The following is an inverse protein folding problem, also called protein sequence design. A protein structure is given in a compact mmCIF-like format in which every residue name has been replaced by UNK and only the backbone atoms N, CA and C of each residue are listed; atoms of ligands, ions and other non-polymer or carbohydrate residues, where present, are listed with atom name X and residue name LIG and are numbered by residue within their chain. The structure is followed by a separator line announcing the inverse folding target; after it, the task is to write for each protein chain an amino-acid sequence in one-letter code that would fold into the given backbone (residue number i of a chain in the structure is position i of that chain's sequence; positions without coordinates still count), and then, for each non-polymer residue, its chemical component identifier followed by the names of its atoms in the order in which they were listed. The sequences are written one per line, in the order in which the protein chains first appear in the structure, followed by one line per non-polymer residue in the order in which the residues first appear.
data_IF_226912916785
#
_entry.id   IF_226912916785
#
_cell.length_a   1.000
_cell.length_b   1.000
_cell.length_c   1.000
_cell.angle_alpha   90.00
_cell.angle_beta   90.00
_cell.angle_gamma   90.00
#
_symmetry.space_group_name_H-M   'P 1'
#
loop_
_entity.id
_entity.type
_entity.pdbx_description
1 polymer ?
#
# COMPACT_ATOMS: atom_id res chain seq x y z
N UNK A 1 -16.21 6.05 3.98
CA UNK A 1 -17.27 5.35 2.92
C UNK A 1 -18.86 4.58 3.70
N UNK A 2 -18.65 3.13 3.90
CA UNK A 2 -19.49 2.33 4.39
C UNK A 2 -20.80 3.54 5.47
N UNK A 3 -20.19 3.73 6.12
CA UNK A 3 -20.59 4.71 7.17
C UNK A 3 -21.30 5.78 7.15
N UNK A 4 -20.72 6.69 5.79
CA UNK A 4 -21.52 8.13 5.19
C UNK A 4 -22.46 7.23 4.17
N UNK A 5 -22.69 6.21 3.39
CA UNK A 5 -23.70 5.28 2.71
C UNK A 5 -24.92 5.31 3.51
N UNK A 6 -24.41 4.20 4.70
CA UNK A 6 -25.64 4.37 5.44
C UNK A 6 -26.77 5.55 6.18
N UNK A 7 -26.24 6.47 6.21
CA UNK A 7 -26.58 7.96 7.19
C UNK A 7 -27.85 8.34 6.03
N UNK A 8 -28.08 7.59 5.15
CA UNK A 8 -29.38 8.00 4.26
C UNK A 8 -30.59 9.05 4.66
N UNK A 9 -30.74 9.62 4.84
CA UNK A 9 -32.30 10.08 5.21
C UNK A 9 -33.23 11.06 4.06
N UNK A 10 -34.33 12.13 4.18
CA UNK A 10 -34.85 12.98 3.45
C UNK A 10 -34.14 14.20 2.90
N UNK A 11 -33.09 14.57 3.71
CA UNK A 11 -32.07 15.62 3.52
C UNK A 11 -30.94 15.32 2.57
N UNK A 12 -30.37 13.86 3.05
CA UNK A 12 -29.56 13.18 2.29
C UNK A 12 -29.72 11.54 2.06
N UNK A 13 -30.61 11.71 0.29
CA UNK A 13 -30.83 10.49 -0.31
C UNK A 13 -29.80 9.79 -0.40
N UNK A 14 -28.97 10.30 -0.76
CA UNK A 14 -27.87 8.79 -1.19
C UNK A 14 -26.49 9.40 -0.18
N UNK A 15 -27.42 9.32 1.26
CA UNK A 15 -26.27 9.42 2.50
C UNK A 15 -25.22 10.68 2.87
N UNK A 16 -24.73 11.03 3.92
CA UNK A 16 -24.18 12.41 3.87
C UNK A 16 -22.96 12.35 3.58
N UNK A 17 -22.67 13.70 2.75
CA UNK A 17 -21.47 14.06 2.27
C UNK A 17 -21.00 13.55 0.59
N UNK A 18 -22.49 12.72 0.21
CA UNK A 18 -22.45 12.20 -0.76
C UNK A 18 -23.91 12.64 -1.82
N UNK A 19 -23.99 13.85 -1.80
CA UNK A 19 -24.69 14.74 -3.21
C UNK A 19 -23.69 14.76 -4.16
N UNK A 20 -22.98 14.36 -4.30
CA UNK A 20 -21.89 14.34 -5.57
C UNK A 20 -21.70 13.17 -6.34
N UNK A 21 -22.08 12.01 -5.25
CA UNK A 21 -21.82 10.52 -5.44
C UNK A 21 -20.55 9.98 -5.51
N UNK A 22 -19.83 10.87 -5.00
CA UNK A 22 -18.21 10.04 -5.60
C UNK A 22 -18.03 9.39 -3.17
N UNK A 23 -19.21 9.37 -2.66
CA UNK A 23 -18.49 8.39 -1.62
C UNK A 23 -18.27 7.12 -2.03
N UNK A 24 -17.34 6.46 -1.34
CA UNK A 24 -17.44 5.02 -1.92
C UNK A 24 -16.59 5.01 -3.30
N UNK A 25 -16.25 5.61 -4.26
CA UNK A 25 -16.07 5.66 -5.42
C UNK A 25 -14.22 5.65 -5.52
N UNK A 26 -13.75 5.66 -6.84
CA UNK A 26 -12.44 5.50 -6.90
C UNK A 26 -11.53 4.84 -6.11
N UNK A 27 -11.99 3.95 -5.25
CA UNK A 27 -11.39 2.81 -4.79
C UNK A 27 -9.91 2.45 -5.43
N UNK A 28 -8.97 2.88 -4.63
CA UNK A 28 -7.60 2.09 -5.39
C UNK A 28 -7.13 0.99 -4.03
N UNK A 29 -6.19 0.20 -4.86
CA UNK A 29 -5.04 -0.30 -3.80
C UNK A 29 -4.04 -0.93 -4.42
N UNK A 30 -3.20 -1.18 -3.25
CA UNK A 30 -2.01 -1.21 -3.58
C UNK A 30 -1.66 -2.29 -4.94
N UNK A 31 -1.18 -2.12 -5.80
CA UNK A 31 -0.75 -3.62 -6.98
C UNK A 31 0.51 -3.88 -6.31
N UNK A 32 0.45 -5.23 -5.59
CA UNK A 32 1.32 -5.56 -4.70
C UNK A 32 1.76 -7.03 -5.20
N UNK A 33 3.64 -7.30 -5.31
CA UNK A 33 3.89 -8.40 -5.32
C UNK A 33 4.92 -8.92 -4.80
N UNK A 34 5.25 -10.08 -4.29
CA UNK A 34 6.74 -10.65 -3.13
C UNK A 34 7.35 -11.40 -4.48
N UNK A 35 8.61 -11.16 -3.99
CA UNK A 35 9.86 -11.27 -5.19
C UNK A 35 10.81 -12.37 -4.38
N UNK A 36 10.64 -13.63 -4.46
CA UNK A 36 11.96 -13.88 -3.75
C UNK A 36 13.10 -14.33 -4.50
N UNK A 37 14.45 -14.10 -4.36
CA UNK A 37 15.40 -14.56 -4.62
C UNK A 37 16.41 -15.19 -4.27
N UNK A 38 16.91 -16.81 -4.36
CA UNK A 38 17.51 -17.33 -3.86
C UNK A 38 18.98 -17.21 -3.80
N UNK A 39 19.88 -17.40 -2.98
CA UNK A 39 21.31 -17.32 -2.75
C UNK A 39 21.98 -18.69 -2.44
N UNK A 40 22.82 -18.82 -3.09
CA UNK A 40 24.00 -20.27 -2.66
C UNK A 40 24.48 -19.53 -1.16
N UNK A 41 24.71 -18.54 -0.72
CA UNK A 41 25.10 -18.07 0.14
C UNK A 41 23.61 -18.07 1.55
N UNK A 42 24.10 -18.35 2.68
CA UNK A 42 22.97 -18.54 3.60
C UNK A 42 22.49 -16.58 3.85
N UNK A 43 21.66 -15.98 4.35
CA UNK A 43 21.42 -14.79 4.82
C UNK A 43 20.41 -15.10 5.95
N UNK A 44 22.07 -14.58 7.01
CA UNK A 44 21.74 -14.71 8.29
C UNK A 44 20.52 -13.33 8.85
N UNK A 45 19.93 -12.52 8.20
CA UNK A 45 19.21 -11.64 8.44
C UNK A 45 18.45 -12.07 9.38
N UNK A 46 17.51 -11.67 9.98
CA UNK A 46 16.35 -12.58 11.03
C UNK A 46 15.14 -11.06 10.43
N UNK A 47 15.70 -9.50 10.21
CA UNK A 47 14.63 -8.55 9.86
C UNK A 47 15.19 -7.91 9.04
N UNK A 48 14.53 -8.49 7.97
CA UNK A 48 15.19 -7.92 6.67
C UNK A 48 14.55 -7.08 5.81
N UNK A 49 13.27 -5.61 6.27
CA UNK A 49 12.96 -4.82 5.89
C UNK A 49 13.66 -3.21 6.05
N UNK A 50 14.67 -3.40 5.85
CA UNK A 50 15.82 -2.01 6.12
C UNK A 50 16.27 -1.27 4.89
N UNK A 51 15.99 -2.25 3.42
CA UNK A 51 16.51 -1.04 2.32
C UNK A 51 14.87 -1.11 1.35
N UNK A 52 15.42 -0.14 0.51
CA UNK A 52 14.64 0.15 -0.16
C UNK A 52 15.20 1.04 -1.39
N UNK A 53 14.19 0.78 -2.66
CA UNK A 53 14.98 1.61 -4.25
C UNK A 53 13.32 2.28 -5.03
N UNK A 54 13.79 3.42 -4.71
CA UNK A 54 12.15 3.89 -5.67
C UNK A 54 13.25 4.98 -7.34
N UNK A 55 13.89 4.40 -7.56
CA UNK A 55 14.84 5.16 -8.20
C UNK A 55 13.68 5.34 -10.12
N UNK A 56 12.45 3.76 -10.05
CA UNK A 56 11.97 3.35 -10.77
C UNK A 56 9.99 4.43 -10.80
N UNK A 57 10.49 5.11 -9.66
CA UNK A 57 8.95 5.49 -9.36
C UNK A 57 8.36 6.87 -10.55
N UNK A 58 9.58 7.70 -10.71
CA UNK A 58 9.37 9.17 -11.50
C UNK A 58 9.74 8.24 -13.14
N UNK A 59 10.03 7.39 -13.15
CA UNK A 59 9.93 6.74 -14.58
C UNK A 59 11.38 6.46 -14.56
N UNK A 60 12.11 6.07 -15.64
CA UNK A 60 13.34 5.47 -16.40
C UNK A 60 13.53 6.05 -17.55
N UNK A 61 14.99 5.38 -18.31
CA UNK A 61 15.21 5.94 -19.53
C UNK A 61 14.52 5.31 -21.11
N UNK A 62 14.03 4.27 -20.54
CA UNK A 62 13.24 3.00 -21.40
C UNK A 62 11.66 3.23 -21.06
N UNK A 63 11.25 3.70 -19.94
CA UNK A 63 10.07 4.28 -19.79
C UNK A 63 9.77 5.37 -18.84
N UNK A 64 8.71 6.09 -19.27
CA UNK A 64 8.64 7.67 -19.03
C UNK A 64 7.53 7.65 -17.80
N UNK A 65 6.91 6.66 -17.61
CA UNK A 65 5.68 6.41 -16.34
C UNK A 65 5.85 5.34 -14.74
N UNK A 66 4.99 5.71 -13.82
CA UNK A 66 5.50 5.52 -12.69
C UNK A 66 5.60 3.59 -12.63
N UNK A 67 6.61 3.34 -12.26
CA UNK A 67 6.44 1.75 -12.48
C UNK A 67 6.24 1.59 -10.46
N UNK A 68 7.14 1.60 -9.53
CA UNK A 68 6.88 1.80 -7.94
C UNK A 68 7.92 1.77 -7.48
N UNK A 69 8.05 0.74 -5.91
CA UNK A 69 8.63 1.06 -5.41
C UNK A 69 8.79 -0.48 -4.66
N UNK A 70 10.39 -0.67 -4.43
CA UNK A 70 10.78 -1.96 -4.25
C UNK A 70 11.45 -1.45 -2.86
N UNK A 71 11.03 -2.67 -1.76
CA UNK A 71 11.86 -2.77 -0.26
C UNK A 71 11.67 -4.05 -0.50
N UNK A 72 12.72 -4.61 0.98
CA UNK A 72 12.19 -5.45 1.41
C UNK A 72 11.41 -6.37 2.38
N UNK A 73 10.38 -7.70 2.28
CA UNK A 73 9.59 -7.72 2.91
C UNK A 73 10.22 -8.63 4.30
N UNK A 74 9.33 -8.91 5.48
CA UNK A 74 10.11 -9.69 6.32
C UNK A 74 10.53 -11.10 5.94
N UNK A 75 11.76 -11.59 6.44
CA UNK A 75 12.07 -12.40 6.15
C UNK A 75 10.87 -14.04 6.20
N UNK A 76 10.37 -14.66 4.63
CA UNK A 76 9.93 -15.57 4.69
C UNK A 76 10.79 -17.01 5.41
N UNK A 77 9.63 -17.65 6.39
CA UNK A 77 10.19 -18.84 6.74
C UNK A 77 9.34 -20.17 6.14
N UNK A 78 9.89 -20.90 6.45
CA UNK A 78 9.49 -22.55 5.47
C UNK A 78 7.89 -22.48 6.27
N UNK A 79 7.25 -22.00 6.89
CA UNK A 79 6.13 -22.09 6.96
C UNK A 79 5.21 -21.19 6.33
N UNK A 80 5.44 -20.08 6.14
CA UNK A 80 5.47 -18.70 5.30
C UNK A 80 4.74 -19.19 3.95
N UNK A 81 6.33 -20.01 3.36
CA UNK A 81 6.20 -20.86 2.34
C UNK A 81 5.48 -21.94 2.04
N UNK A 82 4.85 -22.59 2.65
CA UNK A 82 4.10 -23.82 2.70
C UNK A 82 2.91 -23.17 2.33
N UNK A 83 2.12 -21.96 2.91
CA UNK A 83 1.04 -21.87 2.50
C UNK A 83 0.76 -21.49 0.82
N UNK A 84 1.93 -21.77 -0.08
CA UNK A 84 2.01 -21.92 -1.46
C UNK A 84 3.06 -22.70 -2.02
N UNK A 85 3.30 -23.62 -1.57
CA UNK A 85 3.79 -24.94 -1.84
C UNK A 85 3.12 -25.68 -2.37
N UNK A 86 3.75 -26.79 -3.37
CA UNK A 86 2.91 -27.56 -3.62
C UNK A 86 2.66 -28.39 -1.99
N UNK A 87 1.73 -29.04 -1.94
CA UNK A 87 1.36 -30.14 -0.67
C UNK A 87 2.69 -31.15 -0.26
N UNK A 88 3.64 -31.12 -1.28
CA UNK A 88 4.15 -32.71 -1.58
C UNK A 88 5.43 -32.10 -1.04
N UNK A 89 5.58 -30.99 -1.41
CA UNK A 89 7.36 -30.36 -0.75
C UNK A 89 7.31 -30.36 0.47
N UNK A 90 9.00 -31.14 0.57
CA UNK A 90 9.17 -31.10 2.00
C UNK A 90 9.70 -30.22 2.97
N UNK A 91 9.46 -30.13 4.01
CA UNK A 91 9.63 -28.42 5.07
C UNK A 91 10.97 -28.39 5.20
N UNK A 92 11.82 -29.48 5.09
CA UNK A 92 13.43 -29.16 5.42
C UNK A 92 13.91 -28.30 4.31
N UNK A 93 13.36 -28.90 3.00
CA UNK A 93 13.33 -27.99 1.64
C UNK A 93 13.03 -26.17 1.91
N UNK A 94 11.88 -26.42 2.03
CA UNK A 94 11.25 -24.93 2.65
C UNK A 94 11.95 -24.16 3.43
N UNK A 95 12.56 -25.00 4.85
CA UNK A 95 13.07 -24.27 5.43
C UNK A 95 14.31 -24.04 4.93
N UNK A 96 15.06 -24.78 4.34
CA UNK A 96 16.66 -23.93 3.55
C UNK A 96 16.19 -23.00 2.37
N UNK A 97 14.95 -23.10 1.86
CA UNK A 97 15.00 -21.65 0.75
C UNK A 97 14.84 -20.66 2.07
N UNK A 98 14.21 -20.70 2.80
CA UNK A 98 13.83 -19.61 3.85
C UNK A 98 15.30 -18.95 4.34
N UNK A 99 15.92 -20.04 4.54
CA UNK A 99 17.23 -19.46 4.76
C UNK A 99 18.45 -19.18 3.84
N UNK A 100 17.67 -19.27 2.76
CA UNK A 100 18.79 -18.56 1.62
C UNK A 100 18.24 -17.40 0.73
N UNK A 101 17.25 -17.05 0.85
CA UNK A 101 16.26 -16.15 0.61
C UNK A 101 16.53 -14.73 0.63
N UNK A 102 16.50 -13.35 -0.59
CA UNK A 102 16.42 -12.46 -0.47
C UNK A 102 14.61 -11.77 -0.56
N UNK A 103 13.87 -11.46 0.30
CA UNK A 103 12.56 -11.90 -0.18
C UNK A 103 12.17 -9.86 -0.39
N UNK A 104 11.57 -9.75 -1.31
CA UNK A 104 11.11 -8.09 -1.84
C UNK A 104 9.78 -8.15 -2.11
N UNK A 105 9.04 -7.08 -1.74
CA UNK A 105 8.51 -6.60 -1.64
C UNK A 105 8.13 -5.40 -3.02
N UNK A 106 7.28 -5.58 -3.56
CA UNK A 106 6.87 -4.80 -4.62
C UNK A 106 5.84 -3.72 -4.49
N UNK A 107 5.89 -2.74 -4.85
CA UNK A 107 4.11 -1.89 -4.47
C UNK A 107 4.31 -1.00 -5.66
N UNK A 108 2.95 -1.06 -6.50
CA UNK A 108 2.98 -0.16 -7.56
C UNK A 108 1.17 0.41 -7.68
N UNK A 109 1.22 1.45 -8.24
CA UNK A 109 -0.21 2.43 -8.25
C UNK A 109 -0.97 1.61 -8.90
N UNK A 110 -2.35 1.22 -8.74
CA UNK A 110 -3.68 1.55 -9.44
C UNK A 110 -3.95 3.19 -9.03
N UNK A 111 -4.41 3.57 -10.53
CA UNK A 111 -5.20 4.34 -10.86
C UNK A 111 -6.72 4.40 -9.95
N UNK A 112 -6.97 5.83 -9.73
CA UNK A 112 -8.80 5.85 -9.63
C UNK A 112 -9.79 5.91 -10.43
N UNK A 113 -10.03 4.61 -10.40
CA UNK A 113 -11.32 4.08 -11.31
C UNK A 113 -12.49 4.59 -10.51
N UNK A 114 -13.36 5.33 -11.31
CA UNK A 114 -14.89 5.80 -10.66
C UNK A 114 -15.44 4.62 -10.47
N UNK A 115 -15.30 3.60 -11.29
CA UNK A 115 -16.21 2.52 -11.08
C UNK A 115 -15.80 1.36 -9.88
N UNK A 116 -14.64 1.45 -9.38
CA UNK A 116 -13.96 0.81 -8.34
C UNK A 116 -14.74 1.68 -7.51
N UNK A 117 -15.76 0.45 -6.65
CA UNK A 117 -16.36 1.02 -5.70
C UNK A 117 -17.15 0.51 -3.94
N UNK A 118 -16.95 1.08 -3.23
CA UNK A 118 -17.08 0.46 -2.21
C UNK A 118 -18.93 1.22 -2.26
N UNK A 119 -19.98 -0.20 -2.07
CA UNK A 119 -21.66 0.06 -1.99
C UNK A 119 -22.03 -0.66 -0.58
N UNK A 120 -23.57 -0.36 -0.71
CA UNK A 120 -24.02 -1.38 0.53
C UNK A 120 -25.35 -1.40 -0.30
N UNK A 121 -25.24 -2.98 -0.13
CA UNK A 121 -26.47 -4.06 -0.63
C UNK A 121 -27.70 -3.46 0.02
N UNK A 122 -28.72 -4.30 -0.49
CA UNK A 122 -30.32 -3.86 0.30
C UNK A 122 -30.27 -4.25 1.38
N UNK A 123 -29.32 -5.81 2.17
CA UNK A 123 -29.46 -6.44 3.33
C UNK A 123 -28.57 -5.35 3.90
N UNK A 124 -27.97 -4.37 3.86
CA UNK A 124 -26.92 -3.46 4.91
C UNK A 124 -24.78 -3.95 4.48
N UNK A 125 -25.35 -4.84 3.92
CA UNK A 125 -23.98 -5.69 3.59
C UNK A 125 -23.10 -4.89 2.61
N UNK A 126 -21.64 -4.71 2.96
CA UNK A 126 -20.30 -3.86 2.00
C UNK A 126 -20.45 -4.54 1.04
N UNK A 127 -20.34 -4.27 -0.32
CA UNK A 127 -20.47 -4.65 -1.36
C UNK A 127 -19.15 -3.91 -1.90
N UNK A 128 -17.73 -4.49 -2.69
CA UNK A 128 -17.03 -4.19 -3.56
C UNK A 128 -17.06 -4.29 -4.53
N UNK A 129 -16.80 -3.37 -5.40
CA UNK A 129 -16.54 -3.36 -6.87
C UNK A 129 -15.40 -2.90 -7.32
N UNK A 130 -14.38 -3.86 -7.77
CA UNK A 130 -13.07 -3.45 -8.15
C UNK A 130 -12.78 -4.22 -9.39
N UNK A 131 -11.81 -3.55 -9.88
CA UNK A 131 -11.40 -3.65 -11.37
C UNK A 131 -9.86 -3.27 -11.02
N UNK A 132 -8.87 -4.28 -11.77
CA UNK A 132 -7.32 -3.54 -11.71
C UNK A 132 -7.44 -2.70 -12.59
N UNK A 133 -6.12 -2.10 -12.83
CA UNK A 133 -6.31 -1.11 -13.54
C UNK A 133 -4.37 -0.79 -13.47
N UNK A 134 -3.61 -0.22 -14.22
CA UNK A 134 -2.76 0.46 -14.42
C UNK A 134 -1.56 -0.89 -14.43
N UNK A 135 -1.61 -1.64 -14.76
CA UNK A 135 -0.78 -3.56 -14.16
C UNK A 135 0.92 -2.94 -15.24
N UNK A 136 0.82 -2.38 -16.48
CA UNK A 136 2.02 -2.16 -17.31
C UNK A 136 3.57 -1.60 -16.95
N UNK A 137 3.12 -0.66 -15.56
CA UNK A 137 4.59 -0.30 -14.79
C UNK A 137 4.49 -1.29 -13.92
N UNK A 138 3.79 -2.21 -12.89
CA UNK A 138 4.12 -3.25 -12.44
C UNK A 138 4.75 -4.06 -12.79
N UNK A 139 4.24 -4.95 -13.78
CA UNK A 139 5.05 -5.59 -15.11
C UNK A 139 6.52 -5.38 -15.34
N UNK A 140 7.00 -4.26 -15.70
CA UNK A 140 7.74 -3.38 -15.32
C UNK A 140 8.77 -3.64 -14.30
N UNK A 141 8.37 -3.35 -13.70
CA UNK A 141 8.93 -3.16 -12.12
C UNK A 141 9.44 -4.37 -11.64
N UNK A 142 8.60 -5.37 -11.99
CA UNK A 142 9.21 -6.86 -11.41
C UNK A 142 9.88 -7.36 -12.74
N UNK A 143 9.99 -6.73 -14.43
CA UNK A 143 11.48 -7.01 -15.07
C UNK A 143 12.29 -6.51 -14.76
N UNK A 144 12.55 -5.03 -13.96
CA UNK A 144 13.66 -4.36 -14.06
C UNK A 144 14.43 -5.04 -12.90
N UNK A 145 13.78 -5.62 -11.71
CA UNK A 145 13.95 -6.17 -10.61
C UNK A 145 14.76 -7.53 -11.14
N UNK A 146 14.00 -8.30 -11.92
CA UNK A 146 14.58 -9.97 -12.64
C UNK A 146 16.33 -9.02 -13.11
N UNK A 147 15.81 -8.24 -14.03
CA UNK A 147 17.50 -8.11 -14.93
C UNK A 147 18.42 -7.52 -13.84
N UNK A 148 18.19 -6.47 -12.35
CA UNK A 148 19.26 -6.37 -11.65
C UNK A 148 19.30 -7.08 -10.93
N UNK A 149 18.77 -8.19 -10.73
CA UNK A 149 19.61 -9.65 -9.76
C UNK A 149 20.20 -10.21 -10.93
N UNK A 150 19.64 -10.58 -12.33
CA UNK A 150 20.87 -11.31 -13.03
C UNK A 150 22.21 -10.63 -13.51
N UNK A 151 22.14 -9.36 -13.08
CA UNK A 151 23.46 -8.04 -13.21
C UNK A 151 24.29 -8.09 -11.91
N UNK A 152 24.01 -9.06 -10.57
CA UNK A 152 24.80 -8.82 -9.79
C UNK A 152 25.86 -8.91 -9.84
N UNK A 153 26.88 -8.95 -8.93
CA UNK A 153 28.33 -8.34 -9.02
C UNK A 153 28.57 -9.68 -7.96
N UNK A 154 30.21 -9.79 -8.04
CA UNK A 154 30.82 -11.10 -8.18
C UNK A 154 31.09 -11.26 -6.44
N UNK A 155 30.21 -12.33 -6.16
CA UNK A 155 30.28 -12.84 -4.47
C UNK A 155 32.13 -13.90 -4.09
N UNK A 156 32.46 -13.29 -2.68
CA UNK A 156 33.34 -13.47 -2.50
C UNK A 156 33.61 -15.13 -2.73
N UNK A 157 32.52 -15.92 -2.85
CA UNK A 157 32.57 -17.44 -2.61
C UNK A 157 32.16 -17.67 -3.73
N UNK A 158 31.34 -17.26 -4.59
CA UNK A 158 30.50 -17.93 -5.74
C UNK A 158 30.59 -17.24 -7.12
N UNK A 159 31.74 -16.38 -6.91
CA UNK A 159 31.36 -15.60 -8.09
C UNK A 159 30.67 -15.05 -8.85
N UNK A 160 30.21 -14.40 -9.83
CA UNK A 160 28.70 -14.09 -10.09
C UNK A 160 27.67 -14.73 -10.13
N UNK A 161 27.76 -15.99 -9.55
CA UNK A 161 26.46 -17.49 -9.43
C UNK A 161 25.91 -17.73 -8.20
N UNK A 162 25.81 -16.08 -7.31
CA UNK A 162 25.66 -16.16 -6.02
C UNK A 162 24.16 -16.35 -5.77
N UNK A 163 23.29 -16.04 -6.97
CA UNK A 163 21.61 -16.19 -6.62
C UNK A 163 21.16 -16.98 -7.41
N UNK A 164 20.73 -18.12 -7.49
CA UNK A 164 19.84 -18.60 -8.00
C UNK A 164 17.82 -18.47 -8.60
N UNK A 165 17.63 -17.76 -9.76
CA UNK A 165 16.46 -17.68 -10.15
C UNK A 165 15.39 -16.72 -8.61
N UNK A 166 14.59 -16.01 -9.56
CA UNK A 166 14.05 -15.04 -8.47
C UNK A 166 12.09 -15.97 -9.22
N UNK A 167 11.39 -16.06 -8.36
CA UNK A 167 10.23 -16.16 -7.98
C UNK A 167 9.27 -15.36 -7.69
N UNK A 168 8.34 -14.91 -8.63
CA UNK A 168 7.19 -14.00 -8.13
C UNK A 168 6.37 -14.77 -6.90
N UNK A 169 5.53 -14.30 -6.01
CA UNK A 169 4.24 -14.59 -5.09
C UNK A 169 3.37 -13.23 -5.37
N UNK A 170 2.47 -13.34 -5.62
CA UNK A 170 0.97 -12.57 -5.49
C UNK A 170 0.89 -12.82 -3.85
N UNK A 171 1.00 -11.83 -3.23
CA UNK A 171 0.70 -11.40 -1.64
C UNK A 171 -0.29 -10.33 -1.71
N UNK A 172 -1.41 -10.58 -1.91
CA UNK A 172 -2.25 -9.25 -2.03
C UNK A 172 -2.43 -8.92 -0.01
N UNK A 173 -1.71 -8.09 -0.08
CA UNK A 173 -1.77 -6.67 1.12
C UNK A 173 -2.45 -5.55 1.18
N UNK A 174 -3.48 -5.14 1.14
CA UNK A 174 -3.84 -3.89 0.50
C UNK A 174 -3.83 -3.04 1.59
N UNK A 175 -3.87 -1.81 1.66
CA UNK A 175 -4.23 -0.60 1.67
C UNK A 175 -4.78 0.50 0.58
N UNK A 176 -5.20 1.01 1.30
CA UNK A 176 -7.20 1.50 0.03
C UNK A 176 -7.38 2.74 0.42
N UNK A 177 -7.53 3.38 -0.95
CA UNK A 177 -7.64 4.71 -1.06
C UNK A 177 -8.64 5.25 -2.21
N UNK A 178 -9.26 6.56 -2.13
CA UNK A 178 -10.84 6.79 -2.91
C UNK A 178 -9.86 8.48 -3.61
N UNK A 179 -10.18 8.99 -4.83
CA UNK A 179 -10.63 9.61 -5.63
C UNK A 179 -10.80 10.48 -7.31
N UNK A 180 -11.45 11.04 -7.44
CA UNK A 180 -11.76 12.10 -9.34
C UNK A 180 -12.57 13.44 -9.07
N UNK A 181 -13.69 13.43 -8.08
CA UNK A 181 -14.62 14.21 -7.52
C UNK A 181 -14.60 14.41 -6.01
N UNK A 182 -14.39 15.34 -5.37
CA UNK A 182 -14.07 15.28 -4.05
C UNK A 182 -15.35 15.59 -2.98
N UNK A 183 -15.83 14.54 -2.06
CA UNK A 183 -16.67 14.64 -0.89
C UNK A 183 -15.93 15.61 0.08
N UNK A 184 -14.61 15.85 -0.05
CA UNK A 184 -13.88 16.81 1.59
C UNK A 184 -13.42 17.65 0.89
N UNK A 185 -13.10 18.87 1.31
CA UNK A 185 -12.28 19.94 0.79
C UNK A 185 -10.64 19.94 1.23
N UNK A 186 -9.98 20.54 1.26
CA UNK A 186 -8.52 20.79 1.24
C UNK A 186 -7.64 20.32 2.63
N UNK A 187 -9.18 20.48 4.14
CA UNK A 187 -9.07 20.60 5.22
C UNK A 187 -9.33 19.52 5.86
N UNK A 188 -10.09 18.15 4.60
CA UNK A 188 -10.90 17.21 4.95
C UNK A 188 -12.20 17.03 5.23
N UNK A 189 -12.82 18.14 5.62
CA UNK A 189 -14.47 18.89 5.99
C UNK A 189 -14.59 18.32 4.91
N UNK A 190 -16.13 17.64 4.98
CA UNK A 190 -17.12 16.94 4.19
C UNK A 190 -17.47 18.69 3.40
N UNK A 191 -17.90 18.76 1.66
CA UNK A 191 -18.68 20.10 1.79
C UNK A 191 -19.86 20.34 2.13
N UNK A 192 -20.52 19.58 1.81
CA UNK A 192 -22.18 19.54 2.11
C UNK A 192 -22.30 19.70 3.99
N UNK A 193 -21.56 19.16 4.78
CA UNK A 193 -21.72 18.90 6.44
C UNK A 193 -20.64 19.81 6.74
N UNK A 194 -21.23 20.63 7.42
CA UNK A 194 -19.69 22.04 8.14
C UNK A 194 -19.20 20.80 9.19
N UNK A 195 -19.55 20.25 9.81
CA UNK A 195 -19.05 19.43 11.37
C UNK A 195 -18.49 17.99 11.35
N UNK A 196 -18.63 17.92 9.92
CA UNK A 196 -18.17 16.33 9.23
C UNK A 196 -16.44 16.57 9.11
N UNK A 197 -15.40 15.55 9.25
CA UNK A 197 -14.19 15.45 8.92
C UNK A 197 -13.85 14.56 8.54
N UNK A 198 -13.31 13.74 7.41
CA UNK A 198 -12.46 12.49 7.68
C UNK A 198 -10.96 12.56 7.33
N UNK A 199 -10.48 11.82 8.27
CA UNK A 199 -8.98 11.65 8.44
C UNK A 199 -8.12 10.18 8.22
N UNK A 200 -9.04 9.58 7.36
CA UNK A 200 -8.07 8.38 7.58
C UNK A 200 -7.74 8.36 6.15
N UNK A 201 -7.73 6.94 5.57
CA UNK A 201 -6.39 6.80 4.48
C UNK A 201 -7.95 7.33 2.96
N UNK A 202 -9.34 7.68 3.14
CA UNK A 202 -9.83 7.89 2.10
C UNK A 202 -9.83 9.30 1.94
N UNK A 203 -9.07 10.29 1.93
CA UNK A 203 -8.83 11.48 1.83
C UNK A 203 -7.38 11.96 0.33
N UNK A 204 -7.09 10.50 -0.28
CA UNK A 204 -5.85 10.64 -0.76
C UNK A 204 -6.36 10.48 -2.50
N UNK A 205 -6.01 11.33 -3.28
CA UNK A 205 -5.79 11.70 -4.61
C UNK A 205 -5.65 10.89 -5.29
N UNK A 206 -4.47 9.50 -4.72
CA UNK A 206 -3.72 8.76 -5.52
C UNK A 206 -3.03 7.61 -4.59
N UNK A 207 -2.97 6.50 -4.62
CA UNK A 207 -2.37 5.51 -3.89
C UNK A 207 -1.32 5.68 -3.47
N UNK A 208 -0.29 6.12 -4.40
CA UNK A 208 1.40 6.16 -4.27
C UNK A 208 1.91 4.51 -4.14
N UNK A 209 3.30 4.67 -4.79
CA UNK A 209 4.11 3.39 -4.46
C UNK A 209 4.45 3.23 -3.02
N UNK A 210 3.94 3.28 -2.07
CA UNK A 210 4.66 3.60 -0.58
C UNK A 210 3.32 3.60 0.23
N UNK A 211 3.57 2.91 1.83
CA UNK A 211 2.55 2.54 2.80
C UNK A 211 1.58 3.93 3.10
N UNK A 212 0.93 4.03 2.92
CA UNK A 212 0.20 5.33 3.25
C UNK A 212 0.01 5.51 4.65
N UNK A 213 0.30 4.94 5.61
CA UNK A 213 -0.13 4.97 6.78
C UNK A 213 0.85 6.48 7.69
N UNK A 214 1.73 6.78 7.48
CA UNK A 214 2.78 7.38 8.20
C UNK A 214 1.68 9.71 7.31
N UNK A 215 1.40 9.03 5.93
CA UNK A 215 0.69 10.33 5.64
C UNK A 215 -0.56 10.59 6.15
N UNK A 216 -1.13 9.52 6.47
CA UNK A 216 -2.71 9.38 7.16
C UNK A 216 -2.34 10.05 8.35
N UNK A 217 -1.49 9.36 9.08
CA UNK A 217 -0.82 10.55 10.55
C UNK A 217 -0.56 12.00 10.10
N UNK A 218 0.18 12.05 9.67
CA UNK A 218 0.44 13.91 9.29
C UNK A 218 -0.74 14.63 8.86
N UNK A 219 -1.05 13.97 7.85
CA UNK A 219 -2.56 14.06 7.67
C UNK A 219 -3.80 14.56 8.52
N UNK A 220 -4.06 13.80 9.73
CA UNK A 220 -4.65 13.74 10.35
C UNK A 220 -4.45 14.43 11.80
N UNK A 221 -3.03 15.03 12.13
CA UNK A 221 -2.62 16.07 12.80
C UNK A 221 -2.64 16.71 12.20
N UNK A 222 -2.30 17.37 11.26
CA UNK A 222 -2.93 18.92 10.33
C UNK A 222 -3.87 18.96 10.44
N UNK A 223 -5.37 18.48 10.36
CA UNK A 223 -5.91 18.26 10.32
C UNK A 223 -7.19 18.62 12.30
N UNK A 224 -6.28 18.01 12.97
CA UNK A 224 -6.30 18.58 14.02
C UNK A 224 -6.33 19.92 14.89
N UNK A 225 -4.80 20.70 13.81
CA UNK A 225 -4.32 21.83 14.28
C UNK A 225 -5.44 22.63 13.41
N UNK A 226 -5.99 22.40 12.09
CA UNK A 226 -6.93 23.27 12.14
C UNK A 226 -8.24 22.94 12.68
N UNK A 227 -9.01 21.89 13.11
CA UNK A 227 -9.60 22.13 14.48
C UNK A 227 -9.92 23.04 15.60
N UNK A 228 -8.25 23.01 15.87
CA UNK A 228 -8.55 23.63 17.02
C UNK A 228 -8.54 25.18 17.26
N UNK A 229 -7.86 25.66 15.77
CA UNK A 229 -7.87 26.97 15.70
C UNK A 229 -9.46 27.28 15.31
N UNK A 230 -10.26 26.20 14.47
CA UNK A 230 -11.60 26.74 14.49
C UNK A 230 -12.84 26.86 15.92
N UNK A 231 -12.19 26.04 16.18
CA UNK A 231 -12.49 26.01 17.74
C UNK A 231 -12.12 26.76 18.61
N UNK A 232 -10.99 27.59 18.46
CA UNK A 232 -10.88 28.89 19.59
C UNK A 232 -10.18 27.89 20.51
N UNK A 233 -9.55 26.63 20.38
CA UNK A 233 -9.05 25.48 21.20
C UNK A 233 -7.08 25.90 21.23
N UNK A 234 -6.76 25.66 22.00
CA UNK A 234 -5.26 25.01 22.22
C UNK A 234 -4.54 24.12 22.75
N UNK A 235 -3.69 23.59 21.98
CA UNK A 235 -2.94 22.53 22.57
C UNK A 235 -2.24 22.78 23.84
N UNK A 236 -2.47 21.66 24.57
CA UNK A 236 -2.00 21.39 25.65
C UNK A 236 -0.63 21.42 25.79
N UNK A 237 -0.08 22.17 26.69
CA UNK A 237 1.64 22.42 26.36
C UNK A 237 1.65 20.49 26.98
N UNK A 238 2.53 20.32 26.63
CA UNK A 238 3.39 18.60 27.34
C UNK A 238 3.67 19.00 28.48
N UNK A 239 3.43 18.58 29.58
CA UNK A 239 3.72 18.46 30.79
C UNK A 239 4.81 18.40 30.49
N UNK A 240 6.69 19.00 30.73
CA UNK A 240 7.96 18.71 30.72
C UNK A 240 8.19 17.47 31.61
N UNK A 241 8.24 16.07 31.45
CA UNK A 241 8.84 15.17 32.69
C UNK A 241 9.29 15.89 32.72
N UNK A 242 9.79 16.19 34.10
CA UNK A 242 11.01 16.42 35.00
C UNK A 242 11.64 15.36 34.88
N UNK A 243 12.76 15.19 34.13
CA UNK A 243 13.99 14.48 34.35
C UNK A 243 14.30 14.50 35.21
N UNK A 244 14.20 14.04 36.58
CA UNK A 244 15.01 13.71 37.77
C UNK A 244 16.59 13.15 37.46
#
# INVERSE_FOLDING_TARGET
AALLLRSANDKHPNGLANGSDVVGRHYMGHTNSVLMALSKCPNPTVFQKTLSVNDFYFGSPDWNFPMGHISFVGKLDGDTLKAGAPKIAPKWTLDLMGKHSLDFWLTSEDLPDPNNRVTINRDGDIVLQYKANNEEGHKRLIKKLESLMQQQTKCFIHGHECHEGLFARNLYLGQRIQLETSALDRNCKAHEVDNLYVVDGSFFCSSGAVNPALTIIANALRVGDHLLERMGARRAEPEMMATA
#
